data_IF_474816598933
#
_entry.id   IF_474816598933
#
_cell.length_a   1.000
_cell.length_b   1.000
_cell.length_c   1.000
_cell.angle_alpha   90.00
_cell.angle_beta   90.00
_cell.angle_gamma   90.00
#
_symmetry.space_group_name_H-M   'P 1'
#
loop_
_entity.id
_entity.type
_entity.pdbx_description
1 polymer ?
#
# COMPACT_ATOMS: atom_id res chain seq x y z
N UNK A 1 15.51 -9.96 -3.58
CA UNK A 1 14.67 -10.92 -2.64
C UNK A 1 13.77 -10.54 -1.20
N UNK A 2 15.12 -9.97 -0.37
CA UNK A 2 14.36 -9.98 1.06
C UNK A 2 13.82 -8.53 0.88
N UNK A 3 14.69 -7.59 0.09
CA UNK A 3 14.43 -6.30 0.39
C UNK A 3 13.01 -5.64 -0.41
N UNK A 4 12.94 -6.44 -1.38
CA UNK A 4 11.79 -6.04 -2.05
C UNK A 4 10.33 -6.59 -1.69
N UNK A 5 10.70 -7.75 -0.73
CA UNK A 5 9.46 -8.42 -0.03
C UNK A 5 9.04 -7.30 1.19
N UNK A 6 10.19 -7.10 1.85
CA UNK A 6 10.20 -6.07 2.30
C UNK A 6 9.44 -4.46 2.27
N UNK A 7 9.50 -4.17 1.03
CA UNK A 7 9.29 -2.80 0.86
C UNK A 7 7.96 -3.23 0.44
N UNK A 8 7.16 -4.15 -0.54
CA UNK A 8 5.58 -4.20 -0.35
C UNK A 8 4.88 -4.47 0.76
N UNK A 9 5.33 -4.89 1.74
CA UNK A 9 4.44 -5.19 3.22
C UNK A 9 5.05 -3.62 3.90
N UNK A 10 6.08 -2.80 3.84
CA UNK A 10 6.20 -1.42 4.06
C UNK A 10 5.25 -0.38 3.18
N UNK A 11 4.82 -0.45 1.78
CA UNK A 11 3.56 0.26 1.24
C UNK A 11 2.39 0.02 1.71
N UNK A 12 2.19 -1.76 2.32
CA UNK A 12 1.04 -1.81 2.50
C UNK A 12 0.83 -1.43 3.74
N UNK A 13 1.53 -1.27 4.47
CA UNK A 13 1.71 -0.87 6.32
C UNK A 13 1.62 0.54 6.39
N UNK A 14 2.01 1.70 5.83
CA UNK A 14 1.79 2.91 5.17
C UNK A 14 0.08 3.34 5.07
N UNK A 15 0.30 2.34 3.98
CA UNK A 15 -1.64 2.59 3.24
C UNK A 15 -2.62 2.28 4.18
N UNK A 16 -2.33 0.96 5.24
CA UNK A 16 -3.30 0.68 5.63
C UNK A 16 -3.18 1.12 7.31
N UNK A 17 -2.19 2.22 7.41
CA UNK A 17 -2.15 2.69 9.14
C UNK A 17 -3.53 3.21 9.35
N UNK A 18 -4.20 4.09 8.46
CA UNK A 18 -5.30 4.87 9.14
C UNK A 18 -6.38 4.02 9.63
N UNK A 19 -6.29 2.78 9.17
CA UNK A 19 -7.59 1.51 9.19
C UNK A 19 -6.63 0.55 10.72
N UNK A 20 -5.53 0.51 10.33
CA UNK A 20 -4.78 -0.39 11.99
C UNK A 20 -4.93 0.52 13.26
N UNK A 21 -4.65 2.07 12.63
CA UNK A 21 -5.15 2.86 14.15
C UNK A 21 -6.61 3.53 14.25
N UNK A 22 -7.59 2.55 13.43
CA UNK A 22 -8.61 3.05 13.80
C UNK A 22 -9.25 4.65 13.61
N UNK A 23 -8.75 5.00 12.65
CA UNK A 23 -9.23 6.41 12.39
C UNK A 23 -10.03 6.54 11.62
N UNK A 24 -10.46 5.52 10.53
CA UNK A 24 -11.14 4.93 9.46
C UNK A 24 -11.25 3.41 9.34
N UNK A 25 -12.92 2.82 8.48
CA UNK A 25 -12.97 1.48 8.63
C UNK A 25 -12.34 1.13 7.07
N UNK A 26 -12.28 1.65 6.22
CA UNK A 26 -11.80 1.94 5.05
C UNK A 26 -10.66 2.15 4.31
N UNK A 27 -9.23 2.34 3.90
CA UNK A 27 -8.45 2.91 3.23
C UNK A 27 -8.59 3.89 2.35
N UNK A 28 -9.69 4.11 1.79
CA UNK A 28 -10.26 4.50 0.73
C UNK A 28 -11.11 6.16 1.26
N UNK A 29 -11.65 6.11 2.57
CA UNK A 29 -11.50 7.18 3.65
C UNK A 29 -10.54 8.13 3.90
N UNK A 30 -9.38 7.43 4.20
CA UNK A 30 -7.81 8.10 4.58
C UNK A 30 -7.84 8.96 3.13
N UNK A 31 -8.27 10.53 2.89
CA UNK A 31 -7.92 11.68 2.08
C UNK A 31 -6.48 11.50 2.28
N UNK A 32 -5.65 11.68 3.34
CA UNK A 32 -4.08 11.72 3.02
C UNK A 32 -3.68 10.63 3.19
N UNK A 33 -3.39 9.96 1.73
CA UNK A 33 -2.77 8.70 1.60
C UNK A 33 -1.95 8.75 -0.13
N UNK A 34 -1.15 8.07 -0.08
CA UNK A 34 -0.85 8.12 -1.68
C UNK A 34 -1.99 6.90 -2.22
N UNK A 35 -2.11 6.00 -1.41
CA UNK A 35 -2.81 4.72 -2.50
C UNK A 35 -3.65 5.53 -2.97
N UNK A 36 -4.61 6.47 -2.89
CA UNK A 36 -5.38 7.41 -4.14
C UNK A 36 -4.52 7.78 -5.19
N UNK A 37 -3.43 8.07 -5.65
CA UNK A 37 -2.72 8.04 -6.71
C UNK A 37 -2.70 6.44 -7.17
N UNK A 38 -1.99 5.61 -6.25
CA UNK A 38 -2.25 4.10 -7.22
C UNK A 38 -2.96 3.61 -8.17
N UNK A 39 -4.49 3.44 -6.88
CA UNK A 39 -5.73 3.24 -7.97
C UNK A 39 -6.07 4.54 -8.68
N UNK A 40 -5.59 5.21 -9.21
CA UNK A 40 -5.96 6.15 -9.96
C UNK A 40 -4.63 6.89 -10.79
N UNK A 41 -4.26 6.02 -11.86
CA UNK A 41 -3.07 6.04 -12.81
C UNK A 41 -3.07 7.35 -13.82
N UNK A 42 -4.52 7.27 -14.09
CA UNK A 42 -4.62 8.26 -15.19
C UNK A 42 -4.49 9.96 -14.88
N UNK A 43 -4.54 10.11 -13.52
CA UNK A 43 -4.41 11.23 -12.44
C UNK A 43 -2.96 11.62 -12.55
N UNK A 44 -2.84 12.40 -12.68
CA UNK A 44 -1.27 13.27 -12.79
C UNK A 44 -0.64 13.29 -11.20
N UNK A 45 0.26 12.69 -10.91
CA UNK A 45 0.84 13.07 -9.66
C UNK A 45 2.61 12.98 -9.20
N UNK A 46 3.14 13.66 -8.65
CA UNK A 46 4.63 13.89 -8.04
C UNK A 46 5.09 12.06 -7.69
N UNK A 47 4.42 11.32 -7.54
CA UNK A 47 4.69 9.83 -6.99
C UNK A 47 5.43 9.36 -8.10
N UNK A 48 6.19 8.76 -7.79
CA UNK A 48 6.71 7.50 -8.76
C UNK A 48 6.13 6.78 -8.56
N UNK A 49 5.29 5.77 -9.46
CA UNK A 49 4.69 4.71 -9.10
C UNK A 49 5.11 3.37 -9.92
N UNK A 50 5.37 3.91 -10.81
CA UNK A 50 6.37 2.43 -12.25
C UNK A 50 6.69 1.86 -10.93
N UNK A 51 7.95 2.04 -10.08
CA UNK A 51 9.13 1.12 -9.26
C UNK A 51 7.99 0.46 -8.55
N UNK A 52 6.65 0.75 -8.04
CA UNK A 52 6.43 -0.11 -7.13
C UNK A 52 5.00 -0.77 -7.44
N UNK A 53 4.44 -0.28 -8.55
CA UNK A 53 3.89 -0.92 -9.52
C UNK A 53 4.33 -2.34 -10.29
N UNK A 54 5.35 -2.13 -10.60
CA UNK A 54 6.10 -3.26 -11.46
C UNK A 54 5.97 -4.59 -10.42
N UNK A 55 5.76 -4.62 -9.26
CA UNK A 55 5.38 -6.05 -8.13
C UNK A 55 3.71 -6.60 -8.64
N UNK A 56 3.18 -5.75 -8.92
CA UNK A 56 1.54 -5.99 -9.63
C UNK A 56 1.22 -5.79 -10.86
N UNK A 57 0.97 -7.22 -11.52
CA UNK A 57 0.20 -7.58 -12.83
C UNK A 57 -0.88 -6.61 -13.56
N UNK A 58 -1.57 -6.12 -12.23
CA UNK A 58 -2.61 -4.90 -12.41
C UNK A 58 -2.74 -4.23 -11.41
N UNK A 59 -3.84 -2.91 -11.40
CA UNK A 59 -4.39 -1.96 -10.22
C UNK A 59 -4.79 -2.79 -9.37
N UNK A 60 -5.88 -4.33 -9.93
CA UNK A 60 -6.94 -4.59 -9.54
C UNK A 60 -5.88 -5.73 -8.50
N UNK A 61 -4.84 -6.28 -8.63
CA UNK A 61 -4.15 -7.13 -7.63
C UNK A 61 -3.67 -6.04 -6.69
N UNK A 62 -3.07 -5.06 -7.03
CA UNK A 62 -2.61 -4.11 -5.96
C UNK A 62 -3.24 -3.49 -5.03
N UNK A 63 -4.93 -3.53 -5.50
CA UNK A 63 -5.76 -3.29 -5.07
C UNK A 63 -6.87 -4.80 -3.57
N UNK A 64 -6.25 -5.64 -4.35
CA UNK A 64 -6.44 -7.24 -3.37
C UNK A 64 -5.01 -6.90 -2.60
N UNK A 65 -4.35 -6.81 -2.82
CA UNK A 65 -2.94 -6.84 -2.15
C UNK A 65 -3.82 -6.48 -0.77
N UNK A 66 -3.87 -5.11 -1.37
CA UNK A 66 -4.19 -4.03 0.01
C UNK A 66 -5.08 -4.03 1.14
N UNK A 67 -6.10 -5.35 0.53
CA UNK A 67 -7.36 -5.76 1.14
C UNK A 67 -7.13 -6.89 1.60
N UNK A 68 -6.29 -7.28 1.48
CA UNK A 68 -5.72 -8.75 2.56
C UNK A 68 -4.96 -8.59 3.54
N UNK A 69 -5.23 -9.77 4.88
CA UNK A 69 -4.19 -9.93 5.94
C UNK A 69 -3.02 -10.00 5.87
N UNK A 70 -2.10 -9.33 5.03
CA UNK A 70 -0.34 -9.45 5.16
C UNK A 70 0.29 -9.50 7.12
N UNK A 71 0.88 -10.08 7.47
CA UNK A 71 1.85 -9.76 7.96
C UNK A 71 2.67 -9.05 8.17
N UNK A 72 3.15 -8.08 9.46
CA UNK A 72 4.61 -7.04 9.10
C UNK A 72 5.37 -7.33 10.18
N UNK A 73 6.02 -8.66 9.97
CA UNK A 73 7.23 -9.16 10.48
C UNK A 73 8.37 -8.64 10.66
N UNK A 74 8.68 -6.90 10.31
CA UNK A 74 9.21 -5.65 10.70
C UNK A 74 8.75 -5.51 11.52
N UNK A 75 7.50 -5.31 12.39
CA UNK A 75 7.02 -4.57 13.53
C UNK A 75 7.69 -5.34 15.01
N UNK A 76 7.99 -6.29 14.74
CA UNK A 76 8.56 -6.82 16.17
C UNK A 76 10.11 -6.63 16.28
N UNK A 77 10.33 -5.82 17.36
CA UNK A 77 11.56 -5.52 17.34
C UNK A 77 12.02 -6.31 18.83
N UNK A 78 12.73 -7.63 18.51
CA UNK A 78 12.93 -7.97 19.76
C UNK A 78 14.05 -7.05 20.84
#
# INVERSE_FOLDING_TARGET
MGDEKYLIKLLYYIHNNPVNHRFVEDINDWKYSSYHSYINLAKESKIERKEMMQYFDTIKDFVEYHKSNVEYDFLTIE
#
